data_IF_127576766993
#
_entry.id   IF_127576766993
#
_cell.length_a   1.000
_cell.length_b   1.000
_cell.length_c   1.000
_cell.angle_alpha   90.00
_cell.angle_beta   90.00
_cell.angle_gamma   90.00
#
_symmetry.space_group_name_H-M   'P 1'
#
loop_
_entity.id
_entity.type
_entity.pdbx_description
1 polymer ?
#
# COMPACT_ATOMS: atom_id res chain seq x y z
N UNK A 1 7.16 -9.23 5.83
CA UNK A 1 5.68 -8.99 6.30
C UNK A 1 5.11 -10.51 5.72
N UNK A 2 4.07 -11.46 6.52
CA UNK A 2 3.66 -12.57 6.29
C UNK A 2 2.31 -12.41 5.17
N UNK A 3 1.93 -12.90 4.65
CA UNK A 3 0.16 -13.06 3.52
C UNK A 3 -0.16 -12.97 4.70
N UNK A 4 -0.37 -13.74 5.81
CA UNK A 4 -1.05 -13.52 6.59
C UNK A 4 -1.51 -12.15 7.13
N UNK A 5 -0.56 -11.58 7.60
CA UNK A 5 -0.29 -10.08 7.90
C UNK A 5 -0.57 -9.21 6.92
N UNK A 6 -0.69 -9.45 5.50
CA UNK A 6 -1.22 -8.27 4.33
C UNK A 6 -2.36 -8.73 4.27
N UNK A 7 -3.44 -10.31 4.52
CA UNK A 7 -4.46 -10.26 4.24
C UNK A 7 -5.35 -9.20 5.76
N UNK A 8 -5.05 -9.69 6.68
CA UNK A 8 -5.45 -8.65 8.22
C UNK A 8 -4.93 -7.18 7.82
N UNK A 9 -4.00 -7.05 7.01
CA UNK A 9 -4.54 -5.33 7.08
C UNK A 9 -5.13 -4.84 6.02
N UNK A 10 -5.86 -5.87 5.44
CA UNK A 10 -6.47 -5.63 4.17
C UNK A 10 -7.90 -5.38 4.46
N UNK A 11 -7.92 -6.52 5.03
CA UNK A 11 -9.36 -6.64 5.87
C UNK A 11 -9.89 -5.46 6.98
N UNK A 12 -8.83 -4.94 7.78
CA UNK A 12 -9.10 -3.61 8.82
C UNK A 12 -9.09 -2.62 7.56
N UNK A 13 -8.68 -2.16 6.86
CA UNK A 13 -8.89 -1.08 5.65
C UNK A 13 -9.99 -0.77 4.97
N UNK A 14 -10.64 -2.26 4.83
CA UNK A 14 -11.76 -2.47 3.93
C UNK A 14 -12.91 -2.44 4.97
N UNK A 15 -12.81 -2.45 6.23
CA UNK A 15 -13.85 -2.22 7.46
C UNK A 15 -13.65 -0.64 7.36
N UNK A 16 -12.47 -0.07 7.48
CA UNK A 16 -12.32 1.59 8.28
C UNK A 16 -13.11 1.84 6.46
N UNK A 17 -13.28 1.33 5.60
CA UNK A 17 -13.65 2.09 4.19
C UNK A 17 -12.30 2.97 3.28
N UNK A 18 -11.22 1.83 3.88
CA UNK A 18 -10.10 2.74 3.01
C UNK A 18 -9.51 1.78 2.20
N UNK A 19 -9.96 0.89 1.81
CA UNK A 19 -9.28 -0.08 0.90
C UNK A 19 -9.26 0.56 -0.54
N UNK A 20 -9.80 1.15 -0.75
CA UNK A 20 -9.82 2.03 -2.39
C UNK A 20 -9.60 3.45 -2.33
N UNK A 21 -8.75 4.22 -1.70
CA UNK A 21 -8.03 5.08 -0.99
C UNK A 21 -8.05 6.35 -2.46
N UNK A 22 -8.26 7.91 -2.21
CA UNK A 22 -8.09 8.17 -3.37
C UNK A 22 -6.70 8.95 -3.33
N UNK A 23 -6.37 8.47 -5.20
CA UNK A 23 -5.53 9.08 -5.45
C UNK A 23 -4.23 8.03 -5.53
N UNK A 24 -4.35 6.94 -5.47
CA UNK A 24 -4.05 5.59 -5.76
C UNK A 24 -4.30 5.16 -6.77
N UNK A 25 -3.26 5.20 -8.10
CA UNK A 25 -3.23 5.04 -9.32
C UNK A 25 -2.80 3.03 -9.76
N UNK A 26 -2.24 2.56 -8.69
CA UNK A 26 -1.57 1.27 -8.47
C UNK A 26 -0.88 0.71 -7.22
N UNK A 27 -1.54 -0.63 -7.15
CA UNK A 27 -0.85 -1.11 -5.82
C UNK A 27 -0.62 -2.81 -5.99
N UNK A 28 0.17 -2.96 -5.89
CA UNK A 28 0.88 -4.53 -6.05
C UNK A 28 1.59 -5.24 -4.88
N UNK A 29 1.49 -6.33 -4.79
CA UNK A 29 2.25 -6.98 -3.69
C UNK A 29 2.97 -8.33 -4.13
N UNK A 30 3.97 -8.32 -3.55
CA UNK A 30 4.84 -9.15 -4.62
C UNK A 30 6.12 -9.73 -3.56
N UNK A 31 6.86 -10.81 -3.83
CA UNK A 31 7.56 -11.31 -3.07
C UNK A 31 7.01 -13.29 -2.63
N UNK A 32 7.91 -13.66 -1.34
CA UNK A 32 7.63 -14.77 -0.52
C UNK A 32 6.85 -14.50 0.34
N UNK A 33 6.04 -15.60 1.46
CA UNK A 33 5.21 -15.47 2.54
C UNK A 33 6.61 -15.25 3.43
N UNK A 34 6.43 -14.11 4.44
CA UNK A 34 7.13 -13.73 5.27
C UNK A 34 8.19 -12.50 4.68
N UNK A 35 8.31 -12.68 3.57
CA UNK A 35 9.28 -11.52 2.80
C UNK A 35 8.49 -10.58 1.30
N UNK A 36 7.10 -10.31 2.17
CA UNK A 36 6.58 -9.74 1.04
C UNK A 36 6.80 -8.24 1.05
N UNK A 37 6.53 -7.55 -0.32
CA UNK A 37 7.04 -6.49 -0.47
C UNK A 37 5.69 -5.59 -1.62
N UNK A 38 5.72 -4.39 -1.09
CA UNK A 38 4.98 -3.76 -1.44
C UNK A 38 5.01 -2.43 -2.47
N UNK A 39 4.50 -2.40 -3.62
CA UNK A 39 4.65 -1.22 -4.31
C UNK A 39 3.30 -0.20 -5.05
N UNK A 40 3.04 0.87 -4.54
CA UNK A 40 1.94 1.47 -4.97
C UNK A 40 2.74 2.66 -5.61
N UNK A 41 1.92 3.03 -6.82
CA UNK A 41 1.68 4.79 -7.75
C UNK A 41 0.67 5.64 -7.10
N UNK A 42 1.04 7.02 -6.82
CA UNK A 42 0.11 7.63 -6.37
C UNK A 42 0.18 9.04 -6.93
N UNK A 43 -0.94 9.85 -7.54
CA UNK A 43 -0.93 10.44 -8.22
C UNK A 43 -0.40 12.20 -7.54
N UNK A 44 -0.17 12.10 -6.14
CA UNK A 44 0.65 13.31 -5.57
C UNK A 44 1.17 12.82 -4.24
N UNK A 45 1.81 13.16 -3.56
CA UNK A 45 2.63 13.36 -2.32
C UNK A 45 1.38 13.02 -1.21
N UNK A 46 0.72 14.34 -1.39
CA UNK A 46 -0.71 14.65 -0.53
C UNK A 46 -1.74 13.27 -0.37
N UNK A 47 -2.16 12.71 -1.23
CA UNK A 47 -3.10 11.18 -1.31
C UNK A 47 -1.67 10.59 -0.57
N UNK A 48 -0.76 10.15 -0.70
CA UNK A 48 -0.38 9.23 -0.02
C UNK A 48 -0.12 9.70 1.52
N UNK A 49 0.43 10.86 1.80
CA UNK A 49 0.44 11.15 3.34
C UNK A 49 -1.13 11.15 3.69
N UNK A 50 -2.01 11.03 3.26
CA UNK A 50 -3.83 11.21 3.87
C UNK A 50 -3.79 9.65 4.37
N UNK A 51 -3.59 8.86 3.34
CA UNK A 51 -3.65 7.07 3.25
C UNK A 51 -2.34 6.47 4.24
N UNK A 52 -1.78 7.46 4.92
CA UNK A 52 -0.92 6.75 5.79
C UNK A 52 -1.44 7.00 6.79
N UNK A 53 -2.27 8.22 7.26
CA UNK A 53 -2.60 8.09 8.30
C UNK A 53 -3.18 7.42 8.99
N UNK A 54 -4.44 6.34 8.20
CA UNK A 54 -4.75 4.97 8.28
C UNK A 54 -4.28 4.35 7.92
N UNK A 55 -3.28 4.20 7.52
CA UNK A 55 -2.71 2.87 7.05
C UNK A 55 -1.78 2.58 8.39
N UNK A 56 -0.98 3.67 8.73
CA UNK A 56 0.56 3.50 9.85
C UNK A 56 -0.54 2.37 11.30
N UNK A 57 -1.22 2.99 11.60
CA UNK A 57 -2.00 2.23 12.98
C UNK A 57 -2.04 0.98 12.52
N UNK A 58 -2.93 1.05 11.66
CA UNK A 58 -3.57 -1.09 10.95
C UNK A 58 -2.15 -1.60 11.26
N UNK A 59 -1.10 -0.78 10.66
CA UNK A 59 0.40 -2.14 10.40
C UNK A 59 0.97 -2.02 11.60
N UNK A 60 0.61 -1.07 12.74
CA UNK A 60 1.61 -1.03 14.05
C UNK A 60 0.46 -2.33 14.48
N UNK A 61 -0.99 -2.07 14.64
CA UNK A 61 -1.83 -3.01 15.43
C UNK A 61 -1.55 -4.23 14.54
N UNK A 62 -0.81 -4.67 13.28
CA UNK A 62 -0.99 -5.96 12.87
C UNK A 62 -0.02 -6.84 13.68
N UNK A 63 1.32 -6.15 13.27
CA UNK A 63 2.87 -6.19 13.74
C UNK A 63 3.51 -6.50 12.41
N UNK A 64 3.17 -5.52 11.38
CA UNK A 64 3.87 -5.12 10.67
C UNK A 64 4.80 -4.00 10.58
N UNK A 65 6.14 -4.25 10.51
CA UNK A 65 7.27 -3.59 10.36
C UNK A 65 7.47 -3.00 9.64
N UNK A 66 6.39 -1.72 8.85
CA UNK A 66 6.66 -0.96 7.80
C UNK A 66 8.28 -0.56 7.31
N UNK A 67 8.80 0.06 8.07
CA UNK A 67 10.31 0.65 8.10
C UNK A 67 9.85 2.20 7.76
N UNK A 68 10.68 2.79 6.94
CA UNK A 68 10.52 4.06 5.66
C UNK A 68 10.05 3.53 4.15
N UNK A 69 9.09 3.89 3.75
CA UNK A 69 9.15 3.21 2.12
C UNK A 69 9.78 4.36 1.38
N UNK A 70 10.43 3.65 0.34
CA UNK A 70 11.02 4.98 0.01
C UNK A 70 10.26 5.24 -1.65
N UNK A 71 10.14 6.71 -0.86
CA UNK A 71 9.51 7.64 -2.17
C UNK A 71 10.04 8.07 -3.36
N UNK A 72 10.12 8.27 -4.66
CA UNK A 72 10.53 8.93 -5.47
C UNK A 72 9.63 9.43 -6.77
N UNK A 73 10.08 10.23 -7.28
CA UNK A 73 8.97 11.00 -8.32
C UNK A 73 9.20 9.98 -9.60
N UNK A 74 7.99 10.05 -9.95
CA UNK A 74 7.76 8.78 -11.30
C UNK A 74 7.79 10.30 -12.61
N UNK A 75 8.68 9.88 -13.93
CA UNK A 75 9.05 10.43 -14.92
C UNK A 75 8.28 10.02 -15.80
N UNK A 76 8.18 9.20 -15.70
CA UNK A 76 7.55 8.31 -16.66
C UNK A 76 6.52 7.20 -16.68
N UNK A 77 5.29 6.89 -16.78
CA UNK A 77 4.69 5.64 -16.64
C UNK A 77 3.71 5.42 -17.80
N UNK A 78 4.41 3.55 -18.30
CA UNK A 78 3.63 3.53 -19.31
C UNK A 78 3.09 1.90 -18.75
N UNK A 79 1.42 2.22 -18.88
CA UNK A 79 0.87 0.72 -18.75
C UNK A 79 0.85 0.28 -20.11
N UNK A 80 0.47 -1.33 -19.81
CA UNK A 80 -0.21 -2.09 -20.96
C UNK A 80 -1.43 -2.30 -20.41
N UNK A 81 -2.62 -1.84 -21.37
CA UNK A 81 -3.83 -2.16 -21.51
C UNK A 81 -3.67 -3.31 -21.62
N UNK A 82 -4.63 -4.25 -20.59
CA UNK A 82 -4.69 -5.56 -20.89
C UNK A 82 -6.21 -5.75 -21.17
N UNK A 83 -7.06 -5.59 -22.28
CA UNK A 83 -8.09 -5.27 -22.72
C UNK A 83 -8.80 -6.12 -22.44
#
# INVERSE_FOLDING_TARGET
>A
MTLEQFEESHRRLDAAGASKPSGRIHHSCFGQDGDLMVYDIWESPESWNAFGETLMPILTEVGIEAGEPAVMPIHRLSQTSSG
#
